data_IF_533756769092
#
_entry.id   IF_533756769092
#
_cell.length_a   1.000
_cell.length_b   1.000
_cell.length_c   1.000
_cell.angle_alpha   90.00
_cell.angle_beta   90.00
_cell.angle_gamma   90.00
#
_symmetry.space_group_name_H-M   'P 1'
#
loop_
_entity.id
_entity.type
_entity.pdbx_description
1 polymer ?
#
# COMPACT_ATOMS: atom_id res chain seq x y z
N UNK A 1 35.30 -28.03 -14.62
CA UNK A 1 35.01 -27.85 -13.97
C UNK A 1 33.82 -26.40 -13.68
N UNK A 2 33.04 -27.18 -13.09
CA UNK A 2 31.42 -26.85 -12.60
C UNK A 2 31.85 -25.65 -11.73
N UNK A 3 32.26 -24.28 -12.27
CA UNK A 3 31.82 -23.16 -11.36
C UNK A 3 30.56 -22.93 -10.78
N UNK A 4 30.42 -23.40 -9.65
CA UNK A 4 28.65 -23.29 -8.78
C UNK A 4 28.01 -22.78 -9.61
N UNK A 5 26.64 -22.80 -10.23
CA UNK A 5 25.63 -21.95 -9.98
C UNK A 5 25.11 -21.50 -8.24
N UNK A 6 25.67 -20.44 -8.21
CA UNK A 6 25.36 -19.53 -6.83
C UNK A 6 23.60 -19.93 -6.49
N UNK A 7 23.66 -20.71 -5.56
CA UNK A 7 22.10 -21.56 -5.21
C UNK A 7 21.26 -19.88 -5.57
N UNK A 8 20.25 -20.47 -6.33
CA UNK A 8 18.99 -19.41 -6.35
C UNK A 8 18.62 -19.52 -4.62
N UNK A 9 19.60 -18.81 -3.66
CA UNK A 9 18.68 -18.54 -2.24
C UNK A 9 17.04 -18.93 -1.94
N UNK A 10 16.68 -19.44 -0.97
CA UNK A 10 15.36 -19.73 -0.97
C UNK A 10 14.61 -18.71 -0.61
N UNK A 11 14.58 -17.01 -1.06
CA UNK A 11 14.14 -16.31 -0.49
C UNK A 11 14.06 -15.23 -1.73
N UNK A 12 13.84 -15.17 -2.84
CA UNK A 12 12.71 -14.92 -3.98
C UNK A 12 11.35 -14.25 -2.77
N UNK A 13 11.36 -13.71 -2.47
CA UNK A 13 9.96 -13.42 -1.68
C UNK A 13 9.03 -13.56 -3.14
N UNK A 14 8.41 -14.46 -3.21
CA UNK A 14 7.13 -14.50 -4.15
C UNK A 14 6.75 -13.56 -4.32
N UNK A 15 6.00 -13.18 -5.50
CA UNK A 15 4.50 -11.60 -5.43
C UNK A 15 3.67 -11.96 -4.46
N UNK A 16 3.43 -13.39 -4.39
CA UNK A 16 2.44 -13.64 -3.28
C UNK A 16 2.48 -13.18 -1.61
N UNK A 17 4.09 -12.98 -1.34
CA UNK A 17 4.56 -12.36 -0.09
C UNK A 17 4.74 -11.20 -0.04
N UNK A 18 5.21 -10.58 -1.05
CA UNK A 18 4.40 -9.26 -1.34
C UNK A 18 3.45 -8.50 -1.28
N UNK A 19 2.33 -9.36 -2.15
CA UNK A 19 1.27 -9.00 -1.40
C UNK A 19 0.47 -8.98 -0.34
N UNK A 20 1.23 -10.58 0.21
CA UNK A 20 0.19 -10.56 1.71
C UNK A 20 1.39 -9.52 2.65
N UNK A 21 2.42 -9.16 2.78
CA UNK A 21 2.56 -8.30 3.35
C UNK A 21 2.39 -6.53 3.18
N UNK A 22 1.91 -6.41 1.90
CA UNK A 22 1.29 -4.88 1.35
C UNK A 22 -0.30 -5.01 1.71
N UNK A 23 -1.11 -6.25 1.68
CA UNK A 23 -2.43 -6.24 2.37
C UNK A 23 -2.43 -6.51 3.85
N UNK A 24 -1.82 -6.85 4.69
CA UNK A 24 -1.32 -6.36 6.56
C UNK A 24 -0.96 -5.34 6.69
N UNK A 25 -0.20 -4.70 5.70
CA UNK A 25 0.49 -3.43 5.68
C UNK A 25 -1.21 -2.03 6.02
N UNK A 26 -2.02 -2.31 4.52
CA UNK A 26 -3.24 -2.20 4.39
C UNK A 26 -4.27 -2.09 5.32
N UNK A 27 -4.33 -3.54 6.17
CA UNK A 27 -5.39 -3.26 7.25
C UNK A 27 -4.29 -2.37 8.84
N UNK A 28 -3.06 -2.82 8.92
CA UNK A 28 -2.75 -2.02 10.02
C UNK A 28 -3.06 -0.73 10.06
N UNK A 29 -2.90 0.16 8.46
CA UNK A 29 -2.97 1.29 7.99
C UNK A 29 -4.35 1.43 8.36
N UNK A 30 -5.43 0.91 7.89
CA UNK A 30 -7.40 1.31 7.64
C UNK A 30 -7.36 0.92 9.52
N UNK A 31 -7.49 0.10 9.98
CA UNK A 31 -7.54 -0.36 11.15
C UNK A 31 -6.99 -0.06 12.50
N UNK A 32 -5.45 -0.44 12.55
CA UNK A 32 -5.08 0.27 13.57
C UNK A 32 -4.24 1.32 13.51
N UNK A 33 -4.02 2.38 12.76
CA UNK A 33 -3.73 3.46 12.63
C UNK A 33 -4.56 4.50 12.00
N UNK A 34 -5.76 4.32 11.27
CA UNK A 34 -6.45 5.14 11.40
C UNK A 34 -7.62 5.04 13.01
N UNK A 35 -7.86 6.32 12.97
CA UNK A 35 -8.54 6.87 14.12
C UNK A 35 -10.24 6.61 13.73
N UNK A 36 -11.62 6.44 14.44
CA UNK A 36 -12.96 6.69 14.30
C UNK A 36 -13.39 7.52 13.87
N UNK A 37 -12.22 9.04 14.34
CA UNK A 37 -12.17 10.54 13.73
C UNK A 37 -12.04 10.49 12.39
N UNK A 38 -10.77 10.02 11.91
CA UNK A 38 -10.00 10.31 10.75
C UNK A 38 -11.04 9.12 9.64
N UNK A 39 -11.27 8.05 10.57
CA UNK A 39 -12.49 7.47 9.15
C UNK A 39 -13.81 8.13 9.07
N UNK A 40 -14.09 8.90 9.71
CA UNK A 40 -15.65 9.99 9.91
C UNK A 40 -15.06 11.39 9.06
N UNK A 41 -14.43 12.05 9.65
CA UNK A 41 -13.91 13.30 9.19
C UNK A 41 -12.95 13.49 7.88
N UNK A 42 -12.40 12.28 7.37
CA UNK A 42 -12.12 12.28 6.00
C UNK A 42 -13.12 12.40 4.77
N UNK A 43 -14.34 12.18 5.13
CA UNK A 43 -15.39 12.20 4.27
C UNK A 43 -15.97 14.01 4.07
N UNK A 44 -15.96 14.25 3.49
CA UNK A 44 -16.70 15.72 3.00
C UNK A 44 -18.00 16.09 3.56
N UNK A 45 -17.64 17.64 4.38
CA UNK A 45 -18.97 17.67 5.16
C UNK A 45 -19.11 17.30 6.67
N UNK A 46 -17.91 16.43 7.44
CA UNK A 46 -17.85 15.98 8.28
C UNK A 46 -16.52 16.74 9.04
N UNK A 47 -16.48 17.68 8.76
CA UNK A 47 -15.11 18.53 9.19
C UNK A 47 -15.60 19.49 10.77
N UNK A 48 -15.17 18.50 11.72
CA UNK A 48 -15.11 19.45 13.53
C UNK A 48 -14.22 19.78 13.47
N UNK A 49 -12.70 18.82 13.36
CA UNK A 49 -11.76 19.51 14.23
C UNK A 49 -10.54 19.76 12.77
N UNK A 50 -10.81 19.63 11.69
CA UNK A 50 -9.75 19.96 10.44
C UNK A 50 -10.72 19.91 9.25
N UNK A 51 -9.97 20.53 8.14
CA UNK A 51 -11.19 20.11 6.93
C UNK A 51 -10.95 18.63 6.50
N UNK A 52 -11.85 18.18 5.86
CA UNK A 52 -11.73 16.65 5.53
C UNK A 52 -10.52 16.39 4.52
N UNK A 53 -10.16 17.70 3.73
CA UNK A 53 -9.10 17.20 2.68
C UNK A 53 -7.53 16.44 3.54
N UNK A 54 -7.56 17.32 4.84
CA UNK A 54 -6.16 17.06 5.25
C UNK A 54 -6.33 15.82 6.13
N UNK A 55 -7.59 14.97 6.34
CA UNK A 55 -7.79 14.08 7.28
C UNK A 55 -8.08 13.30 5.93
N UNK A 56 -8.01 13.19 4.72
CA UNK A 56 -7.88 12.48 3.39
C UNK A 56 -6.79 12.17 3.46
N UNK A 57 -6.18 12.99 3.15
CA UNK A 57 -5.00 13.47 2.41
C UNK A 57 -3.56 12.67 3.69
N UNK A 58 -4.09 13.17 4.90
CA UNK A 58 -2.91 12.45 6.00
C UNK A 58 -3.26 10.55 5.78
N UNK A 59 -4.70 10.68 6.03
CA UNK A 59 -4.83 9.06 5.92
C UNK A 59 -4.38 8.09 4.66
N UNK A 60 -4.53 8.60 3.24
CA UNK A 60 -3.97 8.12 2.41
C UNK A 60 -2.12 8.37 2.63
N UNK A 61 -1.89 9.48 2.91
CA UNK A 61 -0.21 9.23 3.03
C UNK A 61 0.04 8.17 3.95
N UNK A 62 -0.16 7.52 4.81
CA UNK A 62 -0.01 6.85 5.59
C UNK A 62 0.19 5.41 5.14
N UNK A 63 -1.08 4.87 4.43
CA UNK A 63 -1.03 4.41 3.17
C UNK A 63 0.52 4.23 1.96
N UNK A 64 0.60 5.57 1.77
CA UNK A 64 1.52 5.69 0.79
C UNK A 64 3.21 5.22 1.47
N UNK A 65 3.49 5.67 2.61
CA UNK A 65 4.39 5.13 3.47
C UNK A 65 4.64 3.74 3.56
N UNK A 66 3.37 3.37 3.92
CA UNK A 66 3.28 1.44 4.31
C UNK A 66 3.71 0.93 3.08
N UNK A 67 3.30 1.63 1.68
CA UNK A 67 3.86 0.75 0.52
C UNK A 67 5.35 1.12 0.06
N UNK A 68 5.68 2.45 0.19
CA UNK A 68 6.97 2.77 0.12
C UNK A 68 7.92 1.68 0.90
N UNK A 69 7.55 1.90 2.39
CA UNK A 69 8.51 0.93 3.24
C UNK A 69 8.58 -0.46 3.07
N UNK A 70 7.75 -1.19 2.49
CA UNK A 70 7.48 -2.58 2.16
C UNK A 70 8.12 -2.79 1.06
N UNK A 71 7.78 -2.03 -0.10
CA UNK A 71 8.31 -2.11 -1.46
C UNK A 71 9.66 -1.68 -2.00
N UNK A 72 10.26 -0.26 -1.26
CA UNK A 72 11.47 -0.17 -1.47
C UNK A 72 11.44 1.25 -1.84
N UNK A 73 10.24 1.16 -3.04
CA UNK A 73 10.03 2.32 -4.37
C UNK A 73 8.61 3.38 -3.75
N UNK A 74 9.30 4.60 -3.57
CA UNK A 74 8.47 5.39 -3.08
C UNK A 74 7.30 6.07 -4.33
N UNK A 75 8.16 5.80 -5.43
CA UNK A 75 6.96 6.09 -6.53
C UNK A 75 5.70 5.22 -6.21
N UNK A 76 5.86 3.87 -6.20
CA UNK A 76 4.25 2.86 -5.65
C UNK A 76 3.76 3.91 -4.48
N UNK A 77 4.70 4.09 -3.62
CA UNK A 77 3.64 4.69 -2.84
C UNK A 77 3.16 6.30 -3.05
N UNK A 78 3.40 7.31 -3.58
CA UNK A 78 3.21 8.63 -4.40
C UNK A 78 1.73 7.93 -5.25
N UNK A 79 1.68 6.50 -6.07
CA UNK A 79 0.87 5.54 -7.00
C UNK A 79 0.07 5.87 -5.60
N UNK A 80 -0.05 4.62 -4.98
CA UNK A 80 -0.76 4.60 -3.88
C UNK A 80 -1.66 6.14 -3.41
N UNK A 81 -0.80 6.86 -2.84
CA UNK A 81 -1.36 8.40 -2.21
C UNK A 81 -2.70 8.65 -3.24
N UNK A 82 -2.53 8.95 -4.68
CA UNK A 82 -3.46 9.40 -5.46
C UNK A 82 -4.70 8.36 -5.83
N UNK A 83 -4.11 6.86 -5.40
CA UNK A 83 -5.60 5.94 -5.92
C UNK A 83 -6.18 5.53 -4.42
N UNK A 84 -5.65 5.67 -3.25
CA UNK A 84 -6.13 5.59 -2.04
C UNK A 84 -7.06 7.35 -1.98
N UNK A 85 -6.41 8.04 -1.98
CA UNK A 85 -7.70 9.28 -1.93
C UNK A 85 -8.97 9.31 -2.98
N UNK A 86 -8.86 8.39 -3.90
CA UNK A 86 -9.73 8.63 -4.91
C UNK A 86 -10.98 7.31 -4.69
N UNK A 87 -10.50 6.48 -4.07
CA UNK A 87 -10.91 4.87 -3.68
C UNK A 87 -11.82 5.77 -2.24
N UNK A 88 -11.05 6.18 -1.19
CA UNK A 88 -11.80 6.86 -0.11
C UNK A 88 -12.66 8.37 -0.60
N UNK A 89 -12.47 8.76 -0.92
CA UNK A 89 -13.58 9.98 -1.73
C UNK A 89 -14.86 9.15 -2.37
N UNK A 90 -14.53 8.41 -3.14
CA UNK A 90 -15.10 7.38 -3.84
C UNK A 90 -16.34 7.01 -2.46
N UNK A 91 -15.84 6.08 -1.54
CA UNK A 91 -16.63 5.48 -0.79
C UNK A 91 -17.49 6.94 0.52
N UNK A 92 -16.49 7.87 0.45
CA UNK A 92 -17.24 8.79 1.36
C UNK A 92 -18.37 9.68 0.87
N UNK A 93 -18.78 9.33 -0.64
CA UNK A 93 -19.41 10.02 -1.67
C UNK A 93 -20.85 8.49 -1.51
N UNK A 94 -20.52 7.90 -0.77
CA UNK A 94 -21.97 6.93 -1.36
C UNK A 94 -21.59 6.14 -2.67
N UNK A 95 -20.61 6.31 -3.28
CA UNK A 95 -20.57 5.49 -4.43
C UNK A 95 -20.50 3.91 -4.62
N UNK A 96 -20.40 3.01 -3.43
CA UNK A 96 -19.99 1.76 -2.65
C UNK A 96 -19.85 1.91 -1.60
N UNK A 97 -19.66 0.60 -1.02
CA UNK A 97 -19.90 0.51 0.39
C UNK A 97 -18.33 -0.02 0.73
N UNK A 98 -18.94 -0.29 2.07
CA UNK A 98 -16.65 -0.91 3.04
C UNK A 98 -16.14 -2.52 2.60
N UNK A 99 -17.00 -3.14 1.93
CA UNK A 99 -16.55 -4.21 1.43
C UNK A 99 -15.89 -4.10 -0.16
N UNK A 100 -16.56 -3.28 -1.12
CA UNK A 100 -15.76 -2.68 -2.17
C UNK A 100 -14.76 -1.92 -2.31
N UNK A 101 -14.88 -0.82 -1.00
CA UNK A 101 -13.58 0.18 -0.73
C UNK A 101 -12.60 -0.84 -0.10
N UNK A 102 -12.44 -2.17 0.57
CA UNK A 102 -11.38 -2.75 0.95
C UNK A 102 -11.15 -3.75 -0.31
N UNK A 103 -11.89 -4.01 -1.29
CA UNK A 103 -11.50 -4.74 -2.46
C UNK A 103 -10.61 -4.19 -3.51
N UNK A 104 -11.32 -2.98 -3.64
CA UNK A 104 -10.67 -1.48 -4.20
C UNK A 104 -9.17 -1.58 -4.15
N UNK A 105 -8.76 -1.29 -3.18
CA UNK A 105 -7.74 -1.14 -1.80
C UNK A 105 -6.87 -2.23 -2.32
N UNK A 106 -7.20 -3.66 -1.81
CA UNK A 106 -6.31 -4.94 -2.11
C UNK A 106 -5.92 -4.88 -3.87
N UNK A 107 -6.76 -4.53 -4.63
CA UNK A 107 -6.58 -4.52 -5.73
C UNK A 107 -5.57 -3.82 -6.70
N UNK A 108 -5.51 -2.31 -5.18
CA UNK A 108 -4.42 -1.59 -5.64
C UNK A 108 -2.76 -2.09 -5.38
N UNK A 109 -3.01 -3.01 -4.49
CA UNK A 109 -1.76 -3.82 -4.07
C UNK A 109 -1.37 -4.84 -4.73
N UNK A 110 -2.24 -5.75 -5.26
CA UNK A 110 -1.88 -6.62 -6.69
C UNK A 110 -1.02 -5.84 -7.54
N UNK A 111 -1.74 -4.77 -8.03
CA UNK A 111 -1.20 -4.10 -9.18
C UNK A 111 -0.03 -3.60 -8.79
N UNK A 112 0.04 -3.18 -7.55
CA UNK A 112 2.06 -2.72 -7.15
C UNK A 112 2.85 -3.75 -7.14
N UNK A 113 2.12 -5.46 -6.87
CA UNK A 113 3.21 -6.32 -7.16
C UNK A 113 3.34 -6.98 -8.70
N UNK A 114 2.22 -6.53 -9.71
CA UNK A 114 2.14 -6.69 -10.98
C UNK A 114 3.54 -5.71 -11.90
N UNK A 115 3.08 -4.54 -10.82
CA UNK A 115 4.49 -3.41 -11.77
C UNK A 115 6.02 -3.83 -11.16
N UNK A 116 5.79 -4.09 -9.73
CA UNK A 116 7.05 -4.67 -9.59
C UNK A 116 8.08 -5.57 -10.22
N UNK A 117 7.12 -6.46 -10.69
CA UNK A 117 7.48 -7.82 -11.21
C UNK A 117 7.88 -7.91 -12.62
N UNK A 118 6.91 -6.71 -13.01
CA UNK A 118 7.44 -6.66 -14.87
C UNK A 118 8.86 -5.27 -14.69
N UNK A 119 8.92 -4.84 -13.28
CA UNK A 119 10.29 -4.05 -12.97
C UNK A 119 11.69 -4.64 -13.12
N UNK A 120 11.36 -6.30 -12.81
CA UNK A 120 12.23 -6.90 -12.12
C UNK A 120 12.73 -5.84 -10.44
N UNK A 121 12.08 -5.69 -10.23
CA UNK A 121 12.58 -5.26 -8.90
C UNK A 121 12.04 -5.86 -7.28
N UNK A 122 11.25 -6.92 -7.77
CA UNK A 122 11.28 -7.57 -6.72
C UNK A 122 12.32 -8.29 -5.91
N UNK A 123 13.66 -8.94 -6.71
CA UNK A 123 14.69 -9.47 -6.43
C UNK A 123 16.00 -8.39 -5.65
N UNK A 124 15.78 -7.38 -5.94
CA UNK A 124 16.75 -5.90 -5.79
C UNK A 124 16.29 -5.59 -4.35
N UNK A 125 15.67 -5.30 -3.80
CA UNK A 125 14.93 -4.77 -2.51
C UNK A 125 15.76 -5.27 -1.64
N UNK A 126 15.48 -6.73 -1.33
CA UNK A 126 15.98 -7.57 -0.32
C UNK A 126 17.53 -7.77 -0.52
N UNK A 127 18.32 -7.52 -1.52
CA UNK A 127 19.46 -8.41 -1.60
C UNK A 127 20.27 -6.95 -0.67
N UNK A 128 19.71 -5.65 -1.03
CA UNK A 128 20.44 -4.38 -0.50
C UNK A 128 19.81 -4.15 0.77
N UNK A 129 19.04 -4.93 1.31
CA UNK A 129 19.11 -4.81 3.07
C UNK A 129 19.52 -5.85 4.10
N UNK A 130 19.89 -6.67 3.41
CA UNK A 130 20.77 -8.21 4.09
C UNK A 130 22.10 -8.37 3.71
N UNK A 131 22.72 -7.43 3.08
CA UNK A 131 23.72 -7.49 2.43
C UNK A 131 25.13 -6.61 2.41
N UNK A 132 24.51 -5.52 3.51
CA UNK A 132 25.46 -4.30 4.03
C UNK A 132 25.97 -4.20 5.02
#
# INVERSE_FOLDING_TARGET
>A
MLGASAAVGPWLGSGLQVFALLAMGHFLADFGLQSDRMAVEKCRGKDHTLPWQWWLIAHAAIHALVVSLLTGFVWLGVAEWGLHILIDHGKCRHRYGLGVDQLLHLTCKALWVVLLLLSGSIGSVWLLRVGG
#
